data_IF_735021056869
#
_entry.id   IF_735021056869
#
_cell.length_a   1.000
_cell.length_b   1.000
_cell.length_c   1.000
_cell.angle_alpha   90.00
_cell.angle_beta   90.00
_cell.angle_gamma   90.00
#
_symmetry.space_group_name_H-M   'P 1'
#
loop_
_entity.id
_entity.type
_entity.pdbx_description
1 polymer ?
#
# COMPACT_ATOMS: atom_id res chain seq x y z
N UNK A 1 -0.33 -12.65 -23.71
CA UNK A 1 -0.92 -12.60 -22.63
C UNK A 1 -1.90 -12.59 -21.57
N UNK A 2 -1.38 -13.09 -20.20
CA UNK A 2 -3.04 -13.51 -20.05
C UNK A 2 -3.32 -12.23 -18.85
N UNK A 3 -4.48 -12.26 -18.44
CA UNK A 3 -5.11 -11.01 -17.77
C UNK A 3 -4.85 -10.75 -16.70
N UNK A 4 -4.31 -11.83 -15.87
CA UNK A 4 -3.59 -11.52 -14.61
C UNK A 4 -2.20 -11.18 -14.74
N UNK A 5 -1.38 -10.71 -15.46
CA UNK A 5 -0.50 -10.28 -15.82
C UNK A 5 0.03 -9.22 -15.91
N UNK A 6 -0.90 -8.47 -16.52
CA UNK A 6 -1.60 -7.45 -17.01
C UNK A 6 -1.77 -6.57 -15.63
N UNK A 7 -2.99 -6.70 -14.78
CA UNK A 7 -2.54 -6.45 -13.90
C UNK A 7 -2.07 -6.16 -12.81
N UNK A 8 -0.68 -7.51 -12.66
CA UNK A 8 -0.01 -6.97 -12.05
C UNK A 8 0.84 -5.88 -12.28
N UNK A 9 1.55 -5.74 -13.52
CA UNK A 9 2.05 -4.50 -14.33
C UNK A 9 1.62 -3.47 -13.99
N UNK A 10 0.62 -3.31 -13.91
CA UNK A 10 -0.64 -2.03 -13.38
C UNK A 10 -0.35 -1.69 -12.25
N UNK A 11 -0.32 -2.51 -11.07
CA UNK A 11 -0.27 -2.44 -9.51
C UNK A 11 1.49 -2.43 -9.79
N UNK A 12 2.26 -3.12 -10.10
CA UNK A 12 3.61 -2.02 -10.23
C UNK A 12 3.77 -0.54 -10.37
N UNK A 13 3.27 -0.35 -11.62
CA UNK A 13 3.81 1.08 -12.23
C UNK A 13 2.80 1.86 -11.09
N UNK A 14 1.82 1.89 -10.23
CA UNK A 14 0.79 2.13 -8.74
C UNK A 14 1.77 2.44 -8.44
N UNK A 15 2.42 1.51 -7.61
CA UNK A 15 3.44 1.52 -6.08
C UNK A 15 4.64 1.93 -6.33
N UNK A 16 5.14 1.92 -7.56
CA UNK A 16 6.48 2.54 -7.94
C UNK A 16 6.55 4.05 -7.73
N UNK A 17 5.23 4.63 -7.77
CA UNK A 17 5.07 6.25 -7.73
C UNK A 17 5.42 6.34 -6.16
N UNK A 18 5.49 5.43 -5.20
CA UNK A 18 5.68 6.12 -4.32
C UNK A 18 6.60 6.78 -3.25
N UNK A 19 6.86 7.52 -3.12
CA UNK A 19 8.73 8.44 -2.62
C UNK A 19 8.89 8.12 -1.48
N UNK A 20 8.50 7.57 -0.85
CA UNK A 20 8.27 7.11 0.52
C UNK A 20 8.27 8.45 2.00
N UNK A 21 7.61 9.18 1.53
CA UNK A 21 8.13 10.89 2.02
C UNK A 21 7.39 10.40 3.87
N UNK A 22 6.57 10.11 3.93
CA UNK A 22 6.03 10.04 5.14
C UNK A 22 4.41 10.45 5.17
N UNK A 23 3.74 11.32 4.31
CA UNK A 23 2.67 11.76 4.53
C UNK A 23 1.61 11.22 4.82
N UNK A 24 1.61 9.74 4.51
CA UNK A 24 0.11 9.25 5.18
C UNK A 24 0.30 8.94 6.16
N UNK A 25 1.66 8.64 7.17
CA UNK A 25 1.16 8.50 8.35
C UNK A 25 0.50 8.72 9.12
N UNK A 26 0.73 9.99 8.80
CA UNK A 26 0.52 11.66 9.81
C UNK A 26 -1.13 11.57 9.52
N UNK A 27 -1.68 11.14 8.62
CA UNK A 27 -2.94 11.09 8.35
C UNK A 27 -3.82 10.18 8.65
N UNK A 28 -3.17 8.86 8.95
CA UNK A 28 -3.59 7.56 8.76
C UNK A 28 -4.02 7.19 10.60
N UNK A 29 -5.59 7.25 10.78
CA UNK A 29 -6.28 7.02 11.72
C UNK A 29 -5.48 5.42 12.79
N UNK A 30 -5.54 4.61 11.60
CA UNK A 30 -4.87 3.20 12.38
C UNK A 30 -3.63 3.28 12.41
N UNK A 31 -2.58 4.21 11.50
CA UNK A 31 -1.48 4.19 12.43
C UNK A 31 -1.23 5.04 13.51
N UNK A 32 -2.15 5.82 13.95
CA UNK A 32 -1.61 6.28 15.59
C UNK A 32 -2.57 5.69 16.34
N UNK A 33 -3.29 4.25 16.33
CA UNK A 33 -3.81 3.79 16.97
C UNK A 33 -2.67 2.67 17.64
N UNK A 34 -2.35 1.96 16.46
CA UNK A 34 -1.28 0.72 16.53
C UNK A 34 0.37 0.87 16.33
N UNK A 35 0.75 1.98 15.93
CA UNK A 35 2.07 2.49 15.59
C UNK A 35 2.81 1.52 14.72
N UNK A 36 2.00 0.99 13.65
CA UNK A 36 2.21 -0.21 12.95
C UNK A 36 2.24 0.66 11.80
N UNK A 37 3.44 0.46 11.04
CA UNK A 37 4.11 1.19 9.73
C UNK A 37 2.60 0.73 8.61
N UNK A 38 2.86 -0.77 8.60
CA UNK A 38 1.81 -1.86 7.44
C UNK A 38 0.39 -1.56 7.49
N UNK A 39 0.13 -0.68 8.89
CA UNK A 39 -1.37 -0.16 8.68
C UNK A 39 -1.54 0.74 7.99
N UNK A 40 -0.47 1.96 7.48
CA UNK A 40 -0.29 3.22 7.17
C UNK A 40 -0.49 2.55 5.19
N UNK A 41 -0.60 3.52 4.64
CA UNK A 41 -1.11 3.63 3.23
C UNK A 41 0.67 3.82 2.70
N UNK A 42 1.49 3.98 3.14
CA UNK A 42 3.42 3.57 2.94
C UNK A 42 3.33 2.26 2.79
N UNK A 43 3.33 1.86 3.93
CA UNK A 43 3.43 0.35 4.52
C UNK A 43 2.99 -0.69 3.84
N UNK A 44 1.39 -0.26 3.40
CA UNK A 44 0.81 -1.32 2.32
C UNK A 44 1.26 -1.29 1.18
N UNK A 45 1.57 -0.12 0.43
CA UNK A 45 2.39 -0.09 -0.47
C UNK A 45 3.20 -0.78 -0.69
N UNK A 46 4.28 -0.52 -0.16
CA UNK A 46 5.45 -1.38 0.06
C UNK A 46 5.13 -3.14 0.02
N UNK A 47 4.11 -3.67 0.69
CA UNK A 47 3.98 -4.66 0.45
C UNK A 47 3.16 -5.21 -1.01
N UNK A 48 2.57 -4.47 -1.29
CA UNK A 48 2.02 -4.92 -2.73
C UNK A 48 2.62 -4.51 -3.82
N UNK A 49 4.57 -3.69 -3.35
CA UNK A 49 5.27 -3.54 -4.48
C UNK A 49 6.03 -4.88 -4.34
N UNK A 50 6.16 -5.51 -3.32
CA UNK A 50 7.50 -6.19 -2.74
C UNK A 50 6.33 -7.79 -3.32
N UNK A 51 4.96 -7.82 -3.29
CA UNK A 51 4.42 -8.78 -4.18
C UNK A 51 4.08 -8.69 -5.65
N UNK A 52 4.37 -7.32 -6.28
CA UNK A 52 4.04 -7.30 -7.82
C UNK A 52 5.69 -7.84 -8.06
N UNK A 53 6.88 -7.61 -7.27
CA UNK A 53 8.08 -7.47 -7.41
C UNK A 53 8.56 -8.80 -7.11
N UNK A 54 7.61 -9.92 -6.93
CA UNK A 54 7.18 -11.32 -6.78
C UNK A 54 8.13 -11.91 -5.34
N UNK A 55 8.69 -11.17 -4.71
CA UNK A 55 10.03 -11.19 -3.72
C UNK A 55 8.87 -11.78 -2.09
N UNK A 56 7.61 -11.49 -2.18
CA UNK A 56 6.41 -11.48 -1.29
C UNK A 56 5.71 -12.04 -1.46
N UNK A 57 5.32 -13.35 -1.04
CA UNK A 57 4.21 -13.95 -0.69
C UNK A 57 2.94 -13.96 -0.56
N UNK A 58 1.52 -13.94 -1.20
CA UNK A 58 0.38 -13.42 -0.38
C UNK A 58 -0.01 -14.50 0.54
N UNK A 59 0.78 -14.43 1.77
CA UNK A 59 -0.31 -15.70 3.23
C UNK A 59 -0.80 -14.39 3.88
N UNK A 60 -1.78 -15.43 4.82
CA UNK A 60 -2.66 -14.96 5.17
C UNK A 60 -2.56 -13.42 6.70
N UNK A 61 -1.35 -13.29 7.05
CA UNK A 61 -0.72 -12.28 7.88
C UNK A 61 -0.10 -11.07 6.19
N UNK A 62 -0.13 -11.27 5.61
CA UNK A 62 -0.15 -10.06 4.08
C UNK A 62 -1.65 -9.34 3.99
N UNK A 63 -2.41 -10.18 3.82
CA UNK A 63 -3.48 -10.18 4.07
C UNK A 63 -4.30 -9.18 4.92
N UNK A 64 -4.00 -9.81 6.05
CA UNK A 64 -4.32 -9.25 7.36
C UNK A 64 -3.96 -8.00 7.25
N UNK A 65 -2.86 -7.51 6.95
CA UNK A 65 -2.37 -6.04 6.99
C UNK A 65 -2.65 -5.36 5.74
N UNK A 66 -3.26 -6.01 4.69
CA UNK A 66 -4.18 -4.91 3.48
C UNK A 66 -5.06 -4.78 4.24
N UNK A 67 -5.69 -5.36 4.68
CA UNK A 67 -7.38 -5.76 5.31
C UNK A 67 -7.53 -4.61 6.18
N UNK A 68 -6.20 -4.60 6.95
CA UNK A 68 -6.34 -3.47 8.01
C UNK A 68 -6.43 -2.14 8.04
N UNK A 69 -7.67 -1.75 6.66
CA UNK A 69 -7.94 -0.50 6.51
C UNK A 69 -9.82 -0.26 6.72
N UNK A 70 -9.54 0.89 6.94
CA UNK A 70 -11.27 1.41 7.42
C UNK A 70 -11.74 2.35 5.78
N UNK A 71 -10.89 2.37 4.98
CA UNK A 71 -11.18 3.14 3.46
C UNK A 71 -11.49 4.65 3.73
N UNK A 72 -10.96 5.20 4.42
CA UNK A 72 -11.18 7.19 4.49
C UNK A 72 -10.51 7.59 4.07
N UNK A 73 -9.67 6.86 2.92
CA UNK A 73 -9.20 8.05 1.82
C UNK A 73 -8.08 9.53 2.64
N UNK A 74 -8.06 9.34 3.37
CA UNK A 74 -7.12 10.42 4.19
C UNK A 74 -5.27 10.67 3.23
N UNK A 75 -5.16 9.21 3.28
CA UNK A 75 -3.67 8.85 2.76
C UNK A 75 -3.63 9.21 0.98
N UNK A 76 -4.78 9.57 0.64
CA UNK A 76 -4.86 9.52 -1.01
C UNK A 76 -4.95 11.01 -1.11
N UNK A 77 -5.98 11.99 -0.11
CA UNK A 77 -5.67 13.20 -0.35
C UNK A 77 -4.47 14.14 -0.20
N UNK A 78 -3.53 13.38 1.17
CA UNK A 78 -2.57 13.70 1.73
C UNK A 78 -1.32 13.76 0.88
N UNK A 79 -1.47 12.69 -0.15
CA UNK A 79 -0.17 11.87 -0.73
C UNK A 79 0.19 13.27 -1.72
N UNK A 80 1.45 13.51 -2.05
CA UNK A 80 2.08 14.68 -2.85
C UNK A 80 2.37 13.96 -4.40
N UNK A 81 3.06 12.17 -4.16
CA UNK A 81 2.78 11.86 -5.06
C UNK A 81 1.74 11.34 -5.83
N UNK A 82 0.50 11.87 -5.32
CA UNK A 82 -0.92 11.29 -6.07
C UNK A 82 -0.62 10.00 -6.15
N UNK A 83 -0.08 8.98 -5.31
CA UNK A 83 -0.52 7.57 -5.14
C UNK A 83 -1.91 7.40 -4.97
N UNK A 84 -3.10 6.54 -5.67
CA UNK A 84 -4.24 5.80 -5.30
C UNK A 84 -4.12 4.86 -5.11
#
# INVERSE_FOLDING_TARGET
MNKSQEKLDAARALVSQCDRCGNCLTVCPLFGSKDLEASAARGKNTILRAMADGVLEPTPEVRAALDFCILCQRCVTACPAKVK
#
